data_IF_241822929614
#
_entry.id   IF_241822929614
#
_cell.length_a   1.000
_cell.length_b   1.000
_cell.length_c   1.000
_cell.angle_alpha   90.00
_cell.angle_beta   90.00
_cell.angle_gamma   90.00
#
_symmetry.space_group_name_H-M   'P 1'
#
loop_
_entity.id
_entity.type
_entity.pdbx_description
1 polymer ?
#
# COMPACT_ATOMS: atom_id res chain seq x y z
N UNK A 1 16.20 77.18 -9.01
CA UNK A 1 16.66 77.19 -7.70
C UNK A 1 15.87 75.66 -7.69
N UNK A 2 16.79 74.67 -6.60
CA UNK A 2 16.10 73.66 -5.73
C UNK A 2 14.89 73.15 -5.55
N UNK A 3 14.97 71.52 -6.04
CA UNK A 3 15.42 70.86 -5.55
C UNK A 3 14.52 69.43 -5.49
N UNK A 4 15.51 67.99 -5.00
CA UNK A 4 14.50 67.12 -4.24
C UNK A 4 14.42 65.58 -5.21
N UNK A 5 15.40 64.71 -4.92
CA UNK A 5 14.99 63.59 -5.94
C UNK A 5 14.38 62.72 -4.48
N UNK A 6 13.37 61.81 -5.06
CA UNK A 6 13.27 60.46 -4.50
C UNK A 6 13.30 59.92 -5.18
N UNK A 7 14.13 58.85 -4.84
CA UNK A 7 13.91 57.10 -5.44
C UNK A 7 13.27 56.47 -4.77
N UNK A 8 11.94 55.98 -5.44
CA UNK A 8 11.32 54.86 -5.04
C UNK A 8 11.84 52.74 -5.42
N UNK A 9 12.05 52.63 -4.29
CA UNK A 9 13.08 51.25 -5.03
C UNK A 9 11.54 50.37 -4.44
N UNK A 10 10.88 49.97 -6.19
CA UNK A 10 10.57 48.43 -6.56
C UNK A 10 11.51 46.87 -5.88
N UNK A 11 11.06 46.63 -4.53
CA UNK A 11 11.82 45.18 -4.55
C UNK A 11 11.31 44.30 -5.46
N UNK A 12 11.88 43.36 -6.54
CA UNK A 12 11.43 42.06 -6.36
C UNK A 12 10.39 41.22 -5.62
N UNK A 13 9.59 41.11 -5.73
CA UNK A 13 8.77 39.92 -4.63
C UNK A 13 9.25 38.54 -4.80
N UNK A 14 10.17 37.76 -4.10
CA UNK A 14 10.55 36.10 -4.03
C UNK A 14 9.30 35.45 -4.28
N UNK A 15 8.77 35.21 -5.26
CA UNK A 15 8.02 33.58 -5.43
C UNK A 15 8.47 32.48 -5.05
N UNK A 16 8.67 32.13 -3.73
CA UNK A 16 9.05 31.04 -3.24
C UNK A 16 8.66 29.95 -3.58
N UNK A 17 8.02 29.18 -5.22
CA UNK A 17 8.38 27.88 -5.91
C UNK A 17 9.13 26.95 -4.77
N UNK A 18 8.13 25.91 -4.00
CA UNK A 18 8.24 24.80 -2.96
C UNK A 18 8.99 23.54 -3.94
N UNK A 19 10.04 24.30 -4.85
CA UNK A 19 10.82 23.11 -5.66
C UNK A 19 11.71 22.44 -4.54
N UNK A 20 11.32 21.29 -4.43
CA UNK A 20 12.79 20.02 -3.39
C UNK A 20 13.12 19.83 -4.50
N UNK A 21 14.98 19.89 -4.27
CA UNK A 21 16.26 20.08 -4.80
C UNK A 21 16.55 18.66 -5.24
N UNK A 22 16.14 17.61 -3.88
CA UNK A 22 15.76 16.34 -4.04
C UNK A 22 14.92 15.75 -5.58
N UNK A 23 14.29 16.68 -5.94
CA UNK A 23 13.58 15.90 -7.29
C UNK A 23 14.41 16.37 -8.60
N UNK A 24 15.53 17.55 -8.27
CA UNK A 24 16.38 17.45 -10.10
C UNK A 24 17.00 16.94 -9.92
N UNK A 25 18.31 15.94 -8.57
CA UNK A 25 19.34 14.86 -8.46
C UNK A 25 18.76 13.40 -9.48
N UNK A 26 17.89 13.78 -10.52
CA UNK A 26 17.54 12.68 -11.29
C UNK A 26 18.05 12.72 -12.96
N UNK A 27 18.36 13.89 -13.50
CA UNK A 27 18.93 14.02 -14.63
C UNK A 27 20.70 14.23 -14.82
N UNK A 28 21.39 14.67 -14.23
CA UNK A 28 22.79 14.81 -14.49
C UNK A 28 23.66 13.73 -15.41
N UNK A 29 23.85 13.43 -16.42
CA UNK A 29 25.43 12.30 -16.93
C UNK A 29 26.15 13.13 -16.52
N UNK A 30 27.28 12.46 -15.61
CA UNK A 30 28.67 12.52 -15.84
C UNK A 30 29.60 12.48 -16.72
N UNK A 31 30.37 13.66 -16.94
CA UNK A 31 31.03 13.85 -18.23
C UNK A 31 32.40 13.51 -16.85
N UNK A 32 33.60 12.65 -17.40
CA UNK A 32 34.59 12.62 -16.62
C UNK A 32 35.01 14.04 -15.91
N UNK A 33 35.97 14.14 -14.88
CA UNK A 33 37.77 13.87 -14.58
C UNK A 33 38.00 13.66 -13.33
N UNK A 34 39.05 12.83 -13.02
CA UNK A 34 39.74 12.29 -11.83
C UNK A 34 40.45 13.51 -11.27
N UNK A 35 40.13 13.24 -9.87
CA UNK A 35 41.37 13.14 -8.51
C UNK A 35 40.96 13.15 -7.12
N UNK A 36 41.99 12.45 -6.70
CA UNK A 36 41.51 11.93 -5.25
C UNK A 36 41.61 13.11 -4.15
N UNK A 37 40.16 12.88 -3.79
CA UNK A 37 40.07 13.58 -2.29
C UNK A 37 39.22 12.91 -1.25
N UNK A 38 39.76 12.64 -0.12
CA UNK A 38 38.98 12.51 1.34
C UNK A 38 37.72 12.32 1.72
N UNK A 39 37.50 11.35 2.59
CA UNK A 39 36.15 11.37 2.93
C UNK A 39 36.00 12.39 3.55
N UNK A 40 34.91 13.40 3.11
CA UNK A 40 34.06 14.00 4.05
C UNK A 40 32.43 14.03 3.77
N UNK A 41 31.52 13.58 4.74
CA UNK A 41 30.16 13.40 4.71
C UNK A 41 30.19 15.17 4.51
N UNK A 42 29.68 15.34 3.25
CA UNK A 42 28.78 16.69 3.13
C UNK A 42 27.98 15.90 1.62
N UNK A 43 26.93 16.47 2.06
CA UNK A 43 26.10 17.03 1.07
C UNK A 43 23.74 16.25 0.91
N UNK A 44 24.18 16.09 2.22
CA UNK A 44 22.31 15.71 1.86
C UNK A 44 21.42 16.82 2.19
N UNK A 45 21.07 18.10 1.42
CA UNK A 45 20.45 19.00 1.52
C UNK A 45 19.06 18.70 2.62
N UNK A 46 19.10 19.41 3.74
CA UNK A 46 17.72 19.42 4.40
C UNK A 46 16.18 20.24 3.69
N UNK A 47 16.10 19.47 2.95
CA UNK A 47 14.63 19.56 2.31
C UNK A 47 13.43 19.92 3.56
N UNK A 48 13.13 20.64 3.77
CA UNK A 48 12.21 20.71 4.45
C UNK A 48 10.68 20.51 3.65
N UNK A 49 10.29 20.09 2.34
CA UNK A 49 9.32 20.00 2.26
C UNK A 49 8.45 19.03 2.88
N UNK A 50 7.23 18.94 3.92
CA UNK A 50 6.72 17.80 4.23
C UNK A 50 6.23 16.98 3.30
N UNK A 51 5.81 17.12 1.75
CA UNK A 51 5.91 16.60 0.35
C UNK A 51 7.02 15.32 -0.06
N UNK A 52 8.28 16.20 0.48
CA UNK A 52 9.66 15.30 0.11
C UNK A 52 9.93 13.99 -0.41
N UNK A 53 9.92 13.22 -1.24
CA UNK A 53 9.75 11.80 -1.54
C UNK A 53 10.81 11.21 -1.00
N UNK A 54 12.05 11.53 -0.34
CA UNK A 54 13.18 10.72 -0.10
C UNK A 54 13.16 11.11 1.20
N UNK A 55 12.09 12.13 2.13
CA UNK A 55 12.06 12.04 3.32
C UNK A 55 12.74 11.07 4.09
N UNK A 56 11.85 9.92 4.24
CA UNK A 56 11.79 9.03 4.74
C UNK A 56 13.32 7.84 4.87
N UNK A 57 14.24 8.79 4.25
CA UNK A 57 15.61 8.05 4.34
C UNK A 57 16.37 9.17 5.10
N UNK A 58 15.68 10.11 5.86
CA UNK A 58 16.85 10.93 6.95
C UNK A 58 15.95 10.71 8.56
N UNK A 59 14.96 9.84 8.51
CA UNK A 59 14.37 9.57 9.70
C UNK A 59 15.32 8.43 10.09
N UNK A 60 15.06 8.37 11.79
CA UNK A 60 15.96 7.55 12.66
C UNK A 60 15.01 6.37 13.04
N UNK A 61 14.52 5.57 11.92
CA UNK A 61 14.02 4.32 11.73
C UNK A 61 14.33 3.82 10.56
N UNK A 62 14.74 2.36 10.82
CA UNK A 62 15.50 1.78 9.60
C UNK A 62 14.54 1.61 8.12
N UNK A 63 15.22 1.66 6.68
CA UNK A 63 14.87 1.90 5.64
C UNK A 63 16.32 1.11 4.69
N UNK A 64 15.25 -0.38 4.61
CA UNK A 64 15.78 -0.90 3.49
C UNK A 64 16.67 -0.35 1.88
N UNK A 65 16.31 0.94 2.00
CA UNK A 65 16.12 1.88 0.72
C UNK A 65 17.71 2.65 0.78
N UNK A 66 17.98 2.84 2.50
CA UNK A 66 19.49 3.75 2.22
C UNK A 66 20.65 2.33 2.31
N UNK A 67 20.34 1.49 3.00
CA UNK A 67 21.37 0.08 2.47
C UNK A 67 20.78 -0.82 1.24
N UNK A 68 20.90 0.06 -0.03
CA UNK A 68 20.65 -0.55 -0.72
C UNK A 68 21.52 -0.94 -1.98
N UNK A 69 22.13 -2.01 -2.81
CA UNK A 69 22.60 -1.97 -3.84
C UNK A 69 21.75 -2.66 -5.35
N UNK A 70 22.67 -1.96 -6.35
CA UNK A 70 22.08 -2.10 -7.99
C UNK A 70 23.08 -3.47 -8.46
N UNK A 71 22.60 -4.65 -8.96
CA UNK A 71 23.80 -5.26 -9.65
C UNK A 71 23.45 -5.32 -11.10
N UNK A 72 24.16 -5.30 -11.97
CA UNK A 72 23.79 -5.41 -13.85
C UNK A 72 24.89 -6.37 -13.98
N UNK A 73 24.69 -6.75 -15.34
CA UNK A 73 25.28 -7.95 -15.77
C UNK A 73 25.19 -9.26 -15.57
N UNK A 74 23.78 -9.10 -14.99
CA UNK A 74 23.06 -10.24 -14.00
C UNK A 74 22.64 -11.42 -15.32
N UNK A 75 23.14 -12.80 -15.29
CA UNK A 75 22.67 -13.84 -16.60
C UNK A 75 20.83 -13.80 -16.55
N UNK A 76 20.82 -13.65 -17.67
CA UNK A 76 19.53 -14.20 -18.38
C UNK A 76 18.58 -14.90 -17.32
N UNK A 77 19.30 -16.34 -17.31
CA UNK A 77 18.45 -17.49 -16.71
C UNK A 77 19.14 -17.68 -15.41
N UNK A 78 19.99 -16.44 -14.07
CA UNK A 78 19.90 -16.52 -13.03
C UNK A 78 18.85 -15.78 -12.24
N UNK A 79 17.86 -16.91 -11.76
CA UNK A 79 16.76 -16.57 -11.13
C UNK A 79 17.19 -16.55 -9.42
N UNK A 80 16.00 -16.66 -8.51
CA UNK A 80 16.20 -15.96 -7.44
C UNK A 80 17.30 -17.18 -6.78
N UNK A 81 16.63 -18.59 -6.54
CA UNK A 81 17.63 -19.49 -6.61
C UNK A 81 19.00 -19.73 -6.30
N UNK A 82 19.37 -19.14 -7.45
CA UNK A 82 20.63 -19.32 -8.41
C UNK A 82 21.67 -17.97 -7.81
N UNK A 83 20.72 -17.04 -7.38
CA UNK A 83 21.98 -15.80 -7.19
C UNK A 83 21.68 -16.04 -5.28
N UNK A 84 21.14 -16.88 -4.67
CA UNK A 84 21.02 -16.84 -3.77
C UNK A 84 22.26 -17.90 -3.20
N UNK A 85 22.34 -19.06 -3.74
CA UNK A 85 23.55 -19.73 -3.61
C UNK A 85 25.32 -18.82 -3.99
N UNK A 86 24.78 -18.44 -4.90
CA UNK A 86 26.11 -17.17 -5.26
C UNK A 86 26.48 -16.44 -4.11
N UNK A 87 25.39 -15.83 -3.53
CA UNK A 87 25.80 -14.50 -2.48
C UNK A 87 25.98 -15.41 -0.79
N UNK A 88 25.31 -16.08 -1.03
CA UNK A 88 26.03 -17.47 0.67
C UNK A 88 27.30 -17.99 0.24
N UNK A 89 27.67 -18.41 -1.06
CA UNK A 89 29.25 -18.85 -1.31
C UNK A 89 30.15 -17.68 -1.27
N UNK A 90 29.58 -16.67 -1.03
CA UNK A 90 30.55 -15.61 -0.76
C UNK A 90 30.43 -14.60 0.40
N UNK A 91 29.58 -15.22 1.27
CA UNK A 91 29.49 -15.05 2.60
C UNK A 91 28.93 -13.57 2.51
N UNK A 92 28.13 -12.93 1.57
CA UNK A 92 27.11 -11.81 1.42
C UNK A 92 26.13 -12.12 2.29
N UNK A 93 25.93 -11.37 3.36
CA UNK A 93 24.27 -11.21 3.75
C UNK A 93 24.13 -10.37 3.25
N UNK A 94 22.32 -10.85 3.26
CA UNK A 94 21.44 -10.06 2.75
C UNK A 94 20.14 -10.24 3.28
N UNK A 95 19.58 -8.93 2.92
CA UNK A 95 17.73 -9.15 3.55
C UNK A 95 17.20 -9.86 2.55
N UNK A 96 17.23 -9.19 1.45
CA UNK A 96 16.04 -8.92 0.04
C UNK A 96 16.60 -9.33 -0.97
N UNK A 97 16.65 -9.51 -1.96
CA UNK A 97 16.79 -9.67 -3.28
C UNK A 97 15.58 -9.44 -4.49
N UNK A 98 15.77 -8.61 -5.41
CA UNK A 98 14.63 -8.36 -6.46
C UNK A 98 15.14 -8.45 -7.93
N UNK A 99 14.16 -9.14 -8.67
CA UNK A 99 14.78 -8.81 -10.35
C UNK A 99 13.31 -7.85 -10.97
N UNK A 100 13.53 -6.60 -11.11
CA UNK A 100 12.41 -5.88 -11.69
C UNK A 100 12.48 -6.18 -13.57
N UNK A 101 13.44 -6.67 -13.69
CA UNK A 101 13.87 -6.76 -15.05
C UNK A 101 15.40 -7.91 -15.32
N UNK A 102 15.24 -8.55 -16.82
CA UNK A 102 16.22 -9.26 -17.21
C UNK A 102 17.37 -8.38 -16.89
N UNK A 103 18.88 -9.04 -16.48
CA UNK A 103 20.12 -8.96 -16.19
C UNK A 103 19.92 -7.51 -15.42
N UNK A 104 18.99 -7.12 -14.30
CA UNK A 104 19.18 -6.66 -13.15
C UNK A 104 18.90 -7.02 -11.91
N UNK A 105 19.17 -6.86 -10.72
CA UNK A 105 18.48 -6.88 -9.66
C UNK A 105 19.59 -5.98 -8.67
N UNK A 106 18.39 -5.99 -7.65
CA UNK A 106 18.25 -4.93 -6.32
C UNK A 106 18.70 -6.16 -5.30
N UNK A 107 19.89 -5.70 -4.05
CA UNK A 107 20.13 -6.45 -3.29
C UNK A 107 19.85 -5.67 -2.13
N UNK A 108 19.22 -5.78 -0.73
CA UNK A 108 18.77 -5.11 0.00
C UNK A 108 19.54 -5.61 1.33
N UNK A 109 20.40 -4.53 2.28
CA UNK A 109 20.82 -4.97 3.82
C UNK A 109 20.46 -4.47 4.95
N UNK A 110 20.82 -4.81 6.10
CA UNK A 110 20.13 -4.43 7.28
C UNK A 110 21.41 -3.41 7.58
N UNK A 111 22.46 -3.23 6.88
CA UNK A 111 23.64 -2.20 7.67
C UNK A 111 24.58 -1.47 6.65
N UNK A 112 25.10 -0.40 6.50
CA UNK A 112 25.81 0.28 5.70
C UNK A 112 27.23 -0.66 5.48
N UNK A 113 27.77 -1.41 6.86
CA UNK A 113 28.32 -2.21 6.72
C UNK A 113 29.08 -3.75 5.63
N UNK A 114 27.60 -4.26 5.65
CA UNK A 114 26.89 -5.79 5.00
C UNK A 114 26.70 -5.11 3.57
N UNK A 115 26.51 -3.56 3.29
CA UNK A 115 26.14 -3.17 1.90
C UNK A 115 27.92 -3.08 1.37
N UNK A 116 28.24 -2.26 2.07
CA UNK A 116 29.91 -2.12 1.40
C UNK A 116 30.80 -3.35 1.44
N UNK A 117 30.54 -4.27 1.98
CA UNK A 117 31.32 -5.36 2.33
C UNK A 117 30.87 -6.06 0.77
N UNK A 118 29.16 -5.82 0.56
CA UNK A 118 28.50 -6.92 -1.01
C UNK A 118 29.31 -6.07 -1.99
N UNK A 119 29.26 -4.57 -1.70
CA UNK A 119 29.55 -4.10 -3.46
C UNK A 119 31.29 -4.23 -3.52
N UNK A 120 32.80 -4.44 -2.63
CA UNK A 120 33.64 -4.63 -2.31
C UNK A 120 33.93 -6.12 -3.09
N UNK A 121 33.15 -7.18 -2.63
CA UNK A 121 33.24 -8.67 -3.12
C UNK A 121 32.37 -8.61 -4.25
N UNK A 122 31.77 -8.00 -4.66
CA UNK A 122 30.39 -8.26 -6.12
C UNK A 122 31.15 -8.03 -7.23
N UNK A 123 31.80 -6.59 -6.84
CA UNK A 123 32.03 -5.19 -8.15
C UNK A 123 33.16 -6.18 -8.84
N UNK A 124 33.19 -6.29 -9.47
CA UNK A 124 34.02 -6.98 -10.92
C UNK A 124 33.98 -8.40 -10.56
N UNK A 125 32.81 -9.35 -9.73
CA UNK A 125 32.96 -10.75 -9.91
C UNK A 125 32.60 -11.00 -11.07
N UNK A 126 33.57 -12.13 -11.55
CA UNK A 126 32.98 -12.78 -12.89
C UNK A 126 32.63 -14.26 -12.55
N UNK A 127 30.51 -14.20 -12.89
CA UNK A 127 29.62 -15.27 -12.90
C UNK A 127 28.73 -15.32 -13.67
N UNK A 128 28.83 -16.69 -14.31
CA UNK A 128 28.11 -17.17 -15.36
C UNK A 128 28.91 -16.76 -16.43
N UNK A 129 30.36 -16.21 -16.95
CA UNK A 129 30.88 -15.84 -18.05
C UNK A 129 30.68 -14.35 -18.19
N UNK A 130 29.63 -13.69 -16.97
CA UNK A 130 29.67 -12.05 -16.85
C UNK A 130 30.44 -11.21 -16.08
N UNK A 131 31.07 -10.29 -15.83
CA UNK A 131 31.60 -9.42 -15.45
C UNK A 131 30.38 -8.44 -14.08
N UNK A 132 30.15 -9.16 -13.27
CA UNK A 132 28.64 -8.20 -12.68
C UNK A 132 29.31 -6.67 -12.19
N UNK A 133 28.79 -5.66 -12.49
CA UNK A 133 28.60 -4.52 -11.64
C UNK A 133 28.23 -4.11 -10.83
N UNK A 134 28.57 -3.67 -9.25
CA UNK A 134 27.65 -3.49 -8.24
C UNK A 134 28.05 -2.09 -7.93
N UNK A 135 27.14 -1.15 -7.49
CA UNK A 135 26.79 0.00 -7.47
C UNK A 135 25.28 0.51 -6.18
N UNK A 136 25.65 1.10 -5.41
CA UNK A 136 24.77 1.87 -4.55
C UNK A 136 23.99 2.62 -5.11
N UNK A 137 22.79 1.70 -4.95
CA UNK A 137 21.13 1.86 -5.62
C UNK A 137 20.96 3.35 -5.46
N UNK A 138 20.51 4.32 -6.27
CA UNK A 138 19.44 5.37 -6.02
C UNK A 138 18.58 4.93 -5.55
N UNK A 139 18.16 5.60 -4.29
CA UNK A 139 17.16 5.19 -3.48
C UNK A 139 15.51 5.80 -4.31
N UNK A 140 14.67 4.80 -4.18
CA UNK A 140 13.28 5.15 -5.12
C UNK A 140 12.36 6.19 -4.07
N UNK A 141 12.09 7.07 -4.88
CA UNK A 141 11.02 7.88 -4.51
C UNK A 141 9.97 7.41 -3.96
N UNK A 142 9.38 7.67 -3.00
CA UNK A 142 8.51 6.99 -1.79
C UNK A 142 7.16 7.37 -2.59
N UNK A 143 6.23 6.80 -3.51
CA UNK A 143 5.28 6.62 -4.14
C UNK A 143 4.06 7.29 -3.63
N UNK A 144 3.62 7.45 -2.50
CA UNK A 144 2.67 8.22 -2.13
C UNK A 144 3.25 9.55 -2.05
N UNK A 145 4.86 10.48 -1.34
CA UNK A 145 5.29 11.55 -1.85
C UNK A 145 4.63 12.01 -2.70
N UNK A 146 5.76 11.16 -3.71
CA UNK A 146 5.79 11.74 -5.13
C UNK A 146 3.96 11.94 -5.64
N UNK A 147 3.71 11.24 -5.67
CA UNK A 147 2.35 11.60 -6.25
C UNK A 147 1.48 12.81 -5.66
N UNK A 148 1.69 13.30 -4.50
CA UNK A 148 1.16 14.12 -3.82
C UNK A 148 2.04 15.56 -4.42
N UNK A 149 3.42 15.39 -4.41
CA UNK A 149 4.70 16.54 -4.58
C UNK A 149 3.86 17.23 -6.51
N UNK A 150 3.58 15.48 -7.23
CA UNK A 150 2.82 15.67 -8.79
C UNK A 150 2.26 16.47 -8.30
N UNK A 151 0.76 16.36 -7.95
CA UNK A 151 -0.19 16.82 -7.79
C UNK A 151 -0.20 18.27 -7.48
N UNK A 152 0.67 18.45 -6.52
CA UNK A 152 0.87 20.06 -5.68
C UNK A 152 1.30 21.24 -6.99
N UNK A 153 2.29 20.62 -8.00
CA UNK A 153 2.98 21.10 -8.86
C UNK A 153 1.79 21.65 -10.11
N UNK A 154 0.86 20.39 -9.66
CA UNK A 154 -0.60 20.13 -11.33
C UNK A 154 -1.41 21.30 -10.80
N UNK A 155 -1.76 21.11 -9.01
CA UNK A 155 -2.82 22.30 -8.92
C UNK A 155 -2.00 23.75 -8.84
N UNK A 156 -0.61 23.82 -8.68
CA UNK A 156 0.11 25.44 -8.98
C UNK A 156 0.13 25.89 -9.76
N UNK A 157 0.25 24.78 -11.47
CA UNK A 157 0.34 24.94 -13.24
C UNK A 157 -1.34 25.70 -13.30
N UNK A 158 -2.30 24.96 -12.50
CA UNK A 158 -3.65 25.37 -12.76
C UNK A 158 -4.26 26.70 -12.18
N UNK A 159 -3.69 27.14 -11.48
CA UNK A 159 -4.20 28.27 -10.40
C UNK A 159 -3.71 29.51 -10.76
N UNK A 160 -2.21 29.46 -11.81
CA UNK A 160 -1.35 29.92 -12.68
C UNK A 160 -2.04 30.59 -14.13
N UNK A 161 -2.77 29.45 -14.44
CA UNK A 161 -3.74 30.14 -15.84
C UNK A 161 -4.90 30.15 -15.64
N UNK A 162 -5.52 30.81 -14.49
CA UNK A 162 -6.74 30.68 -13.87
C UNK A 162 -6.60 31.83 -12.90
N UNK A 163 -6.64 33.10 -12.91
CA UNK A 163 -6.67 34.06 -12.08
C UNK A 163 -8.24 34.24 -11.93
N UNK A 164 -8.76 33.46 -11.19
CA UNK A 164 -10.01 33.29 -10.40
C UNK A 164 -10.31 32.77 -8.98
N UNK A 165 -10.32 34.10 -7.77
CA UNK A 165 -10.73 33.63 -6.44
C UNK A 165 -11.13 32.32 -6.20
N UNK A 166 -10.38 31.64 -5.89
CA UNK A 166 -11.21 29.91 -5.46
C UNK A 166 -10.28 30.22 -3.87
N UNK A 167 -11.13 30.98 -3.41
CA UNK A 167 -10.99 30.37 -1.49
C UNK A 167 -10.84 28.85 -1.85
N UNK A 168 -9.86 28.18 -1.24
CA UNK A 168 -10.03 26.59 -1.50
C UNK A 168 -11.23 25.71 -0.84
N UNK A 169 -11.60 25.10 -2.22
CA UNK A 169 -13.10 24.92 -2.47
C UNK A 169 -13.11 23.30 -1.43
N UNK A 170 -13.94 23.14 -0.39
CA UNK A 170 -14.05 22.00 0.59
C UNK A 170 -14.28 20.83 -0.19
N UNK A 171 -13.17 19.88 0.17
CA UNK A 171 -12.84 18.46 -0.23
C UNK A 171 -14.79 18.18 -0.42
N UNK A 172 -15.02 17.93 -1.93
CA UNK A 172 -16.15 16.83 -2.20
C UNK A 172 -16.46 15.76 -1.63
N UNK A 173 -16.70 15.54 -0.30
CA UNK A 173 -17.04 14.65 0.54
C UNK A 173 -17.67 13.39 -0.44
N UNK A 174 -18.64 13.49 -0.39
CA UNK A 174 -19.91 12.71 -1.75
C UNK A 174 -18.73 12.31 -2.51
N UNK A 175 -18.17 13.19 -3.59
CA UNK A 175 -17.66 12.24 -4.87
C UNK A 175 -16.26 11.64 -4.15
N UNK A 176 -15.74 12.08 -3.37
CA UNK A 176 -14.94 11.12 -2.43
C UNK A 176 -15.68 9.76 -2.04
N UNK A 177 -16.67 9.70 -1.37
CA UNK A 177 -17.05 8.57 -0.95
C UNK A 177 -17.87 7.57 -2.37
N UNK A 178 -18.32 8.21 -3.25
CA UNK A 178 -19.21 7.75 -4.71
C UNK A 178 -17.42 6.86 -5.03
N UNK A 179 -16.29 7.44 -5.31
CA UNK A 179 -14.86 7.11 -5.70
C UNK A 179 -14.40 5.85 -4.95
N UNK A 180 -14.51 6.45 -3.34
CA UNK A 180 -14.49 4.72 -2.52
C UNK A 180 -15.00 3.58 -2.80
N UNK A 181 -16.39 3.93 -2.76
CA UNK A 181 -17.48 3.03 -3.52
C UNK A 181 -17.14 2.71 -4.89
N UNK A 182 -16.50 2.86 -5.85
CA UNK A 182 -16.45 2.66 -7.60
C UNK A 182 -15.05 1.65 -6.45
N UNK A 183 -13.81 1.76 -5.89
CA UNK A 183 -13.21 0.71 -5.70
C UNK A 183 -13.60 -0.71 -5.53
N UNK A 184 -14.40 -0.43 -4.15
CA UNK A 184 -14.49 -1.71 -3.66
C UNK A 184 -15.98 -2.45 -4.48
N UNK A 185 -16.96 -1.88 -4.75
CA UNK A 185 -18.26 -2.16 -5.54
C UNK A 185 -18.55 -1.61 -7.08
N UNK A 186 -17.47 -1.79 -7.66
CA UNK A 186 -17.63 -1.19 -9.52
C UNK A 186 -18.05 -1.27 -10.03
N UNK A 187 -19.12 -1.80 -9.84
CA UNK A 187 -20.76 -2.64 -10.69
C UNK A 187 -21.51 -2.24 -10.10
N UNK A 188 -21.75 -1.11 -8.93
CA UNK A 188 -22.43 -0.68 -7.97
C UNK A 188 -23.97 -0.08 -8.53
N UNK A 189 -22.92 0.50 -9.85
CA UNK A 189 -24.77 1.95 -10.64
C UNK A 189 -25.27 0.56 -11.64
N UNK A 190 -25.18 -0.40 -11.70
CA UNK A 190 -25.89 -1.19 -12.91
C UNK A 190 -26.97 -2.33 -11.73
N UNK A 191 -27.76 -2.69 -12.06
CA UNK A 191 -28.74 -3.60 -12.13
C UNK A 191 -27.90 -4.99 -12.04
N UNK A 192 -28.14 -5.96 -11.35
CA UNK A 192 -27.64 -7.09 -11.22
C UNK A 192 -27.74 -7.78 -12.31
N UNK A 193 -29.05 -8.33 -12.56
CA UNK A 193 -29.00 -9.10 -14.06
C UNK A 193 -30.00 -8.32 -14.23
N UNK A 194 -29.90 -7.52 -16.05
CA UNK A 194 -28.70 -8.49 -16.52
C UNK A 194 -27.64 -7.47 -16.52
N UNK A 195 -27.38 -6.27 -16.23
CA UNK A 195 -26.66 -4.97 -16.78
C UNK A 195 -24.68 -5.71 -16.19
N UNK A 196 -24.64 -6.03 -14.88
CA UNK A 196 -23.71 -6.91 -14.00
C UNK A 196 -23.15 -8.24 -14.49
N UNK A 197 -24.83 -8.99 -15.13
CA UNK A 197 -23.97 -10.33 -16.00
C UNK A 197 -23.72 -10.14 -17.07
N UNK A 198 -23.78 -8.93 -17.64
CA UNK A 198 -23.22 -8.99 -19.04
C UNK A 198 -22.19 -8.55 -19.18
N UNK A 199 -21.85 -6.83 -18.50
CA UNK A 199 -20.30 -6.40 -18.01
C UNK A 199 -19.58 -7.69 -17.61
N UNK A 200 -19.76 -8.49 -16.75
CA UNK A 200 -18.84 -9.49 -16.38
C UNK A 200 -18.45 -10.26 -17.57
N UNK A 201 -19.75 -10.80 -18.46
CA UNK A 201 -19.57 -11.77 -19.81
C UNK A 201 -18.42 -11.05 -20.54
N UNK A 202 -19.10 -9.89 -20.80
CA UNK A 202 -18.05 -9.02 -21.83
C UNK A 202 -16.73 -9.13 -21.74
N UNK A 203 -15.78 -8.74 -20.23
CA UNK A 203 -14.90 -8.77 -19.66
C UNK A 203 -14.04 -10.29 -19.55
N UNK A 204 -14.67 -11.21 -19.46
CA UNK A 204 -14.07 -12.47 -19.59
C UNK A 204 -13.91 -12.87 -21.54
N UNK A 205 -14.94 -12.42 -22.20
CA UNK A 205 -14.93 -12.64 -23.59
C UNK A 205 -13.80 -12.03 -24.46
N UNK A 206 -13.70 -10.31 -23.86
CA UNK A 206 -12.73 -10.21 -24.31
C UNK A 206 -10.94 -10.46 -23.80
N UNK A 207 -10.94 -10.93 -22.88
CA UNK A 207 -9.65 -11.73 -22.15
C UNK A 207 -9.93 -13.48 -22.61
N UNK A 208 -10.61 -13.86 -23.48
CA UNK A 208 -10.33 -15.26 -24.09
C UNK A 208 -10.16 -14.97 -25.70
N UNK A 209 -10.42 -13.61 -26.19
CA UNK A 209 -10.12 -13.19 -27.58
C UNK A 209 -8.71 -12.88 -27.79
N UNK A 210 -8.23 -12.29 -26.84
CA UNK A 210 -6.47 -11.98 -26.41
C UNK A 210 -6.35 -12.87 -26.06
N UNK A 211 -6.35 -13.73 -25.25
CA UNK A 211 -5.61 -15.05 -25.08
C UNK A 211 -5.45 -16.09 -26.71
N UNK A 212 -6.33 -16.07 -27.33
CA UNK A 212 -6.49 -16.39 -28.77
C UNK A 212 -5.27 -15.99 -29.60
N UNK A 213 -5.73 -14.60 -29.99
CA UNK A 213 -4.84 -13.77 -30.55
C UNK A 213 -3.38 -13.83 -30.43
N UNK A 214 -2.97 -13.78 -29.08
CA UNK A 214 -1.21 -14.31 -28.25
C UNK A 214 -1.20 -15.58 -28.49
N UNK A 215 -2.30 -17.10 -28.32
CA UNK A 215 -1.70 -18.11 -28.97
C UNK A 215 -0.99 -18.46 -30.20
N UNK A 216 -1.88 -17.50 -30.82
CA UNK A 216 -1.78 -17.71 -32.55
C UNK A 216 -0.19 -16.59 -32.98
N UNK A 217 -0.24 -16.07 -32.24
CA UNK A 217 1.01 -15.01 -32.56
C UNK A 217 2.47 -15.80 -32.40
N UNK A 218 2.50 -16.85 -31.21
CA UNK A 218 3.75 -18.02 -30.85
C UNK A 218 3.41 -19.28 -31.76
N UNK A 219 2.21 -19.57 -32.25
CA UNK A 219 1.83 -20.75 -32.56
C UNK A 219 1.09 -20.78 -33.56
N UNK A 220 1.75 -20.20 -34.74
CA UNK A 220 0.45 -20.39 -35.72
C UNK A 220 -0.21 -21.38 -36.39
N UNK A 221 0.74 -22.79 -36.37
CA UNK A 221 0.14 -23.88 -36.65
C UNK A 221 -0.82 -24.04 -35.61
N UNK A 222 -1.06 -23.74 -34.60
CA UNK A 222 -2.68 -24.28 -33.58
C UNK A 222 -3.75 -23.37 -34.30
N UNK A 223 -3.67 -22.56 -35.31
CA UNK A 223 -4.85 -21.77 -36.47
C UNK A 223 -5.64 -22.89 -36.96
N UNK A 224 -5.10 -24.08 -37.22
CA UNK A 224 -5.76 -25.46 -38.08
C UNK A 224 -6.09 -26.45 -37.53
N UNK A 225 -6.06 -26.51 -36.23
CA UNK A 225 -6.70 -27.04 -34.93
C UNK A 225 -8.20 -26.43 -35.14
N UNK A 226 -9.01 -27.96 -35.11
CA UNK A 226 -10.52 -27.92 -35.72
C UNK A 226 -11.09 -27.04 -34.63
N UNK A 227 -10.46 -27.12 -32.89
CA UNK A 227 -10.93 -26.65 -31.58
C UNK A 227 -10.77 -24.99 -31.86
N UNK A 228 -10.33 -24.95 -32.56
CA UNK A 228 -9.70 -23.64 -32.60
C UNK A 228 -10.44 -22.74 -33.63
N UNK A 229 -10.43 -23.39 -34.96
CA UNK A 229 -10.77 -22.89 -35.90
C UNK A 229 -12.49 -22.49 -36.17
N UNK A 230 -13.34 -23.88 -35.05
CA UNK A 230 -13.99 -23.64 -35.43
C UNK A 230 -15.15 -23.09 -34.05
N UNK A 231 -14.66 -21.89 -33.47
CA UNK A 231 -15.29 -21.08 -32.33
C UNK A 231 -16.05 -20.34 -32.91
N UNK A 232 -17.55 -20.57 -32.58
CA UNK A 232 -18.74 -19.36 -32.90
C UNK A 232 -18.93 -18.57 -31.43
N UNK A 233 -17.90 -18.35 -30.69
CA UNK A 233 -18.31 -17.03 -29.83
C UNK A 233 -16.76 -16.10 -30.06
N UNK A 234 -18.03 -15.07 -30.02
CA UNK A 234 -16.11 -13.68 -30.25
C UNK A 234 -16.87 -12.46 -28.77
N UNK A 235 -15.97 -11.51 -29.26
CA UNK A 235 -16.29 -10.43 -27.77
C UNK A 235 -17.26 -9.21 -28.45
N UNK A 236 -17.12 -8.43 -27.97
CA UNK A 236 -18.19 -6.99 -28.35
C UNK A 236 -17.71 -6.14 -29.54
N UNK A 237 -16.58 -6.79 -29.64
CA UNK A 237 -16.31 -6.09 -30.99
C UNK A 237 -15.65 -7.04 -32.48
N UNK A 238 -16.78 -8.67 -31.81
CA UNK A 238 -16.24 -9.19 -33.14
C UNK A 238 -15.20 -10.11 -33.11
N UNK A 239 -14.15 -9.92 -32.16
CA UNK A 239 -12.86 -10.73 -33.03
C UNK A 239 -13.40 -12.42 -31.85
N UNK A 240 -12.73 -13.44 -32.50
CA UNK A 240 -13.15 -14.37 -31.95
C UNK A 240 -12.69 -15.20 -30.73
N UNK A 241 -13.26 -15.78 -30.21
CA UNK A 241 -12.42 -16.10 -28.77
C UNK A 241 -11.89 -17.68 -29.19
N UNK A 242 -11.24 -18.18 -27.86
CA UNK A 242 -10.48 -19.18 -27.77
C UNK A 242 -11.29 -20.27 -27.81
N UNK A 243 -12.41 -20.10 -27.02
CA UNK A 243 -13.31 -21.30 -27.05
C UNK A 243 -14.83 -20.40 -26.76
N UNK A 244 -15.80 -21.08 -26.73
CA UNK A 244 -17.08 -20.61 -25.91
C UNK A 244 -17.53 -20.75 -24.89
N UNK A 245 -18.20 -19.56 -24.32
CA UNK A 245 -18.20 -19.49 -22.85
C UNK A 245 -19.55 -19.79 -22.45
N UNK A 246 -19.46 -20.52 -21.16
CA UNK A 246 -20.99 -21.13 -20.84
C UNK A 246 -21.69 -19.50 -20.08
N UNK A 247 -22.76 -19.73 -19.80
CA UNK A 247 -23.49 -18.63 -18.76
C UNK A 247 -22.89 -18.43 -17.22
N UNK A 248 -22.70 -17.00 -17.21
CA UNK A 248 -22.56 -16.53 -15.88
C UNK A 248 -23.36 -17.02 -14.76
N UNK A 249 -23.49 -18.09 -14.35
CA UNK A 249 -24.61 -18.51 -13.14
C UNK A 249 -24.46 -17.35 -11.61
N UNK A 250 -25.47 -16.98 -11.62
CA UNK A 250 -25.67 -15.95 -10.82
C UNK A 250 -25.61 -16.08 -9.17
N UNK A 251 -25.56 -14.98 -8.45
CA UNK A 251 -25.36 -15.47 -7.14
C UNK A 251 -26.35 -15.48 -6.65
N UNK A 252 -26.60 -16.30 -5.30
CA UNK A 252 -28.06 -16.57 -4.99
C UNK A 252 -28.13 -15.62 -3.84
N UNK A 253 -27.46 -14.94 -3.56
CA UNK A 253 -27.73 -13.32 -2.87
C UNK A 253 -26.36 -12.34 -3.57
N UNK A 254 -27.73 -10.98 -3.20
CA UNK A 254 -26.71 -9.77 -3.88
C UNK A 254 -26.13 -8.82 -2.76
N UNK A 255 -27.02 -8.91 -1.21
CA UNK A 255 -26.14 -8.60 -0.59
C UNK A 255 -26.00 -9.01 0.79
N UNK A 256 -25.30 -8.42 1.72
CA UNK A 256 -24.67 -9.44 2.93
C UNK A 256 -23.93 -10.52 2.50
N UNK A 257 -23.31 -10.67 1.23
CA UNK A 257 -22.68 -11.95 1.01
C UNK A 257 -20.97 -11.67 1.29
N UNK A 258 -20.43 -11.00 1.84
CA UNK A 258 -18.87 -10.74 2.17
C UNK A 258 -18.72 -11.21 3.72
N UNK A 259 -18.54 -12.43 3.65
CA UNK A 259 -18.32 -12.74 4.90
C UNK A 259 -17.01 -12.81 5.65
N UNK A 260 -15.74 -12.36 4.70
CA UNK A 260 -14.93 -11.83 5.42
C UNK A 260 -14.07 -10.31 4.89
N UNK A 261 -13.92 -9.36 6.10
CA UNK A 261 -13.43 -8.09 5.26
C UNK A 261 -12.22 -7.77 6.12
N UNK A 262 -11.59 -7.11 5.32
CA UNK A 262 -10.23 -6.75 6.10
C UNK A 262 -10.20 -5.20 6.33
N UNK A 263 -10.71 -4.58 7.08
CA UNK A 263 -10.98 -2.71 7.21
C UNK A 263 -10.05 -2.05 7.98
N UNK A 264 -9.85 -0.84 7.60
CA UNK A 264 -7.98 0.11 7.74
C UNK A 264 -8.82 0.85 8.72
N UNK A 265 -7.91 0.98 10.05
CA UNK A 265 -8.27 1.94 10.65
C UNK A 265 -7.46 3.13 10.48
N UNK A 266 -8.27 4.93 10.47
CA UNK A 266 -7.39 6.03 9.67
C UNK A 266 -7.98 7.17 9.96
N UNK A 267 -7.23 8.34 9.54
CA UNK A 267 -8.54 9.12 9.48
C UNK A 267 -9.32 9.75 7.92
N UNK A 268 -9.88 10.30 8.17
CA UNK A 268 -10.82 10.84 6.52
C UNK A 268 -10.29 11.81 6.27
N UNK A 269 -10.58 12.33 4.86
CA UNK A 269 -9.88 13.20 3.99
C UNK A 269 -10.36 14.55 4.59
N UNK A 270 -11.17 15.03 5.60
CA UNK A 270 -11.45 15.80 6.11
C UNK A 270 -10.40 15.93 7.74
N UNK A 271 -9.91 15.08 7.76
CA UNK A 271 -9.28 14.68 8.99
C UNK A 271 -9.78 14.13 10.27
N UNK A 272 -11.03 14.14 10.30
CA UNK A 272 -11.80 13.57 10.96
C UNK A 272 -11.75 12.00 11.50
N UNK A 273 -11.98 11.33 12.59
CA UNK A 273 -11.54 10.23 12.82
C UNK A 273 -11.22 9.86 13.94
N UNK A 274 -10.67 8.85 14.69
CA UNK A 274 -10.46 7.70 13.77
C UNK A 274 -11.40 7.11 13.25
N UNK A 275 -11.63 6.55 11.56
CA UNK A 275 -12.68 5.69 11.41
C UNK A 275 -12.38 4.25 10.81
N UNK A 276 -13.00 3.47 10.96
CA UNK A 276 -12.80 2.08 10.46
C UNK A 276 -13.74 2.07 9.00
N UNK A 277 -12.66 1.65 8.07
CA UNK A 277 -13.36 1.29 6.63
C UNK A 277 -12.44 1.14 5.63
N UNK A 278 -12.25 1.69 4.53
CA UNK A 278 -11.53 1.50 3.21
C UNK A 278 -10.63 2.80 2.74
N UNK A 279 -9.44 2.64 2.51
CA UNK A 279 -8.90 3.42 1.58
C UNK A 279 -9.01 4.22 0.83
N UNK A 280 -9.54 5.48 0.27
CA UNK A 280 -9.89 6.16 -1.01
C UNK A 280 -9.11 6.01 -1.93
N UNK A 281 -7.92 5.37 -2.07
CA UNK A 281 -6.68 5.24 -3.19
C UNK A 281 -5.45 4.08 -2.65
N UNK A 282 -4.99 3.06 -3.50
CA UNK A 282 -4.16 2.63 -3.47
C UNK A 282 -2.77 3.67 -2.49
N UNK A 283 -2.04 3.33 -1.51
CA UNK A 283 -0.63 4.03 -1.03
C UNK A 283 -0.02 4.93 -2.16
N UNK A 284 0.31 4.37 -3.09
CA UNK A 284 0.93 4.74 -4.98
C UNK A 284 -0.33 5.77 -5.17
N UNK A 285 -1.50 5.72 -5.13
CA UNK A 285 -2.79 6.74 -5.33
C UNK A 285 -2.09 8.53 -4.48
N UNK A 286 -1.48 8.26 -3.32
CA UNK A 286 -1.14 9.92 -2.94
C UNK A 286 -1.72 9.93 -1.94
N UNK A 287 -2.89 9.39 -1.15
CA UNK A 287 -3.97 9.45 0.12
C UNK A 287 -3.82 8.13 0.85
N UNK A 288 -3.89 8.36 2.11
CA UNK A 288 -3.70 7.27 3.46
C UNK A 288 -5.25 7.36 3.98
N UNK A 289 -6.01 8.31 3.46
CA UNK A 289 -6.94 8.50 4.27
C UNK A 289 -7.88 7.31 4.17
N UNK A 290 -9.64 7.66 5.09
CA UNK A 290 -9.96 6.30 5.51
C UNK A 290 -11.53 6.86 5.51
N UNK A 291 -12.22 6.37 4.53
CA UNK A 291 -13.53 6.45 4.42
C UNK A 291 -14.44 5.38 4.71
N UNK A 292 -15.33 5.62 5.77
CA UNK A 292 -16.39 5.12 6.49
C UNK A 292 -17.33 3.87 4.63
N UNK A 293 -17.63 2.73 5.03
CA UNK A 293 -19.14 2.32 4.17
C UNK A 293 -20.36 2.13 4.88
N UNK A 294 -20.38 2.19 5.81
CA UNK A 294 -21.76 2.36 6.48
C UNK A 294 -23.08 2.44 6.03
N UNK A 295 -22.76 3.05 4.89
CA UNK A 295 -24.57 2.97 3.62
C UNK A 295 -24.37 1.69 2.56
N UNK A 296 -23.31 0.86 2.94
CA UNK A 296 -23.22 -0.46 1.90
C UNK A 296 -23.45 -1.73 2.47
N UNK A 297 -24.25 -2.71 1.75
CA UNK A 297 -25.26 -3.33 2.30
C UNK A 297 -24.07 -5.22 1.86
N UNK A 298 -23.17 -5.01 1.75
CA UNK A 298 -21.91 -5.82 0.66
C UNK A 298 -21.72 -6.88 2.35
N UNK A 299 -21.15 -6.23 3.35
CA UNK A 299 -21.65 -6.88 4.67
C UNK A 299 -22.45 -7.51 5.58
N UNK A 300 -22.45 -8.65 6.22
CA UNK A 300 -23.49 -9.25 7.24
C UNK A 300 -23.93 -8.13 8.00
N UNK A 301 -25.16 -8.02 8.32
CA UNK A 301 -25.93 -6.93 9.68
C UNK A 301 -25.09 -7.26 10.80
N UNK A 302 -24.94 -8.37 11.22
CA UNK A 302 -24.03 -8.92 12.73
C UNK A 302 -22.45 -8.56 12.25
N UNK A 303 -21.79 -8.73 11.14
CA UNK A 303 -20.33 -8.02 10.98
C UNK A 303 -20.49 -6.14 11.37
N UNK A 304 -21.69 -6.01 10.38
CA UNK A 304 -21.55 -4.68 10.53
C UNK A 304 -21.76 -3.92 12.07
N UNK A 305 -22.91 -4.55 12.93
CA UNK A 305 -22.97 -4.09 14.58
C UNK A 305 -21.73 -4.57 15.11
N UNK A 306 -20.90 -5.13 14.91
CA UNK A 306 -19.78 -5.90 15.46
C UNK A 306 -18.37 -4.32 15.16
N UNK A 307 -18.74 -4.10 14.02
CA UNK A 307 -17.64 -2.59 13.74
C UNK A 307 -18.20 -1.81 14.15
N UNK A 308 -19.36 -1.37 14.27
CA UNK A 308 -19.88 -0.16 14.82
C UNK A 308 -19.55 -0.68 16.54
N UNK A 309 -19.83 -1.34 16.97
CA UNK A 309 -19.57 -1.27 18.37
C UNK A 309 -17.86 -1.20 18.52
N UNK A 310 -16.89 -1.84 17.30
CA UNK A 310 -15.48 -1.80 17.74
C UNK A 310 -14.84 0.02 17.23
N UNK A 311 -15.89 0.28 16.61
CA UNK A 311 -15.63 1.95 16.24
C UNK A 311 -15.96 3.22 17.07
N UNK A 312 -17.18 2.45 17.84
CA UNK A 312 -17.21 3.36 19.60
C UNK A 312 -16.10 3.33 20.58
N UNK A 313 -15.64 1.55 20.32
CA UNK A 313 -14.42 1.86 21.20
C UNK A 313 -13.20 2.59 20.97
N UNK A 314 -13.11 2.71 19.26
CA UNK A 314 -11.76 3.38 19.33
C UNK A 314 -11.78 4.80 19.31
N UNK A 315 -13.14 4.99 19.15
CA UNK A 315 -13.58 7.08 19.60
C UNK A 315 -13.43 7.00 20.90
N UNK A 316 -13.59 6.02 21.45
CA UNK A 316 -13.67 6.28 23.10
C UNK A 316 -12.07 6.52 23.50
N UNK A 317 -10.82 5.17 22.94
CA UNK A 317 -10.04 5.55 22.96
C UNK A 317 -9.21 6.88 22.41
N UNK A 318 -9.30 7.34 21.36
CA UNK A 318 -9.24 8.08 20.99
C UNK A 318 -9.17 9.59 21.66
N UNK A 319 -10.37 9.81 22.32
CA UNK A 319 -11.12 10.42 23.34
C UNK A 319 -10.98 10.25 24.63
N UNK A 320 -9.65 9.37 25.05
CA UNK A 320 -9.23 8.93 26.50
C UNK A 320 -10.14 9.10 27.91
N UNK A 321 -11.25 8.42 27.10
CA UNK A 321 -11.93 7.95 28.24
C UNK A 321 -11.41 6.73 29.01
N UNK A 322 -10.62 6.13 28.79
CA UNK A 322 -10.03 5.10 29.63
C UNK A 322 -8.70 5.16 30.14
N UNK A 323 -9.02 5.96 31.28
CA UNK A 323 -7.63 6.54 32.34
C UNK A 323 -6.48 5.08 32.10
N UNK A 324 -7.05 4.10 32.25
CA UNK A 324 -5.69 2.83 31.93
C UNK A 324 -4.88 2.83 30.83
N UNK A 325 -5.25 3.68 29.53
CA UNK A 325 -5.04 3.47 28.16
C UNK A 325 -4.32 4.52 28.00
N UNK A 326 -2.27 4.52 27.42
CA UNK A 326 -2.45 5.56 26.85
C UNK A 326 -3.28 6.18 25.41
N UNK A 327 -2.57 7.37 24.92
CA UNK A 327 -3.22 7.43 24.04
C UNK A 327 -3.36 6.72 22.69
N UNK A 328 -4.27 6.37 22.65
CA UNK A 328 -4.35 5.41 21.21
C UNK A 328 -4.99 6.00 19.90
N UNK A 329 -4.21 5.72 18.96
CA UNK A 329 -4.47 6.77 17.75
C UNK A 329 -4.86 5.72 16.44
N UNK A 330 -4.83 6.24 15.48
CA UNK A 330 -4.98 5.25 13.86
C UNK A 330 -3.28 5.90 13.56
N UNK A 331 -2.74 4.60 12.80
CA UNK A 331 -1.49 4.18 13.02
C UNK A 331 -1.21 5.30 11.24
N UNK A 332 0.03 6.25 11.21
CA UNK A 332 0.22 6.64 10.07
C UNK A 332 1.33 5.43 9.00
N UNK A 333 0.79 4.96 8.22
CA UNK A 333 2.07 4.24 7.74
C UNK A 333 3.03 5.17 7.00
N UNK A 334 3.11 6.51 6.70
CA UNK A 334 3.99 7.79 6.72
C UNK A 334 4.86 7.86 7.75
N UNK A 335 4.35 8.10 8.86
CA UNK A 335 5.48 8.91 10.18
C UNK A 335 5.81 7.71 10.91
N UNK A 336 5.07 6.02 11.09
CA UNK A 336 4.78 4.89 11.44
C UNK A 336 4.70 5.47 12.93
N UNK A 337 3.89 6.28 13.28
CA UNK A 337 3.42 6.32 14.54
C UNK A 337 1.87 6.15 14.78
N UNK A 338 1.43 5.68 16.13
CA UNK A 338 -0.10 5.39 16.26
C UNK A 338 -0.37 4.15 16.53
N UNK A 339 -1.18 3.35 16.53
CA UNK A 339 -1.56 2.54 16.97
C UNK A 339 -2.23 1.61 16.26
N UNK A 340 -3.27 1.92 15.78
CA UNK A 340 -4.42 1.27 15.26
C UNK A 340 -4.55 0.85 13.89
N UNK A 341 -3.98 -0.07 13.16
CA UNK A 341 -3.46 -0.74 11.99
C UNK A 341 -5.37 -0.70 10.82
N UNK A 342 -5.58 -2.02 11.33
CA UNK A 342 -6.71 -2.21 10.78
C UNK A 342 -7.13 -3.49 11.37
N UNK A 343 -8.52 -4.17 11.18
CA UNK A 343 -9.49 -4.69 11.48
C UNK A 343 -9.71 -6.30 10.45
N UNK A 344 -9.29 -7.22 10.94
CA UNK A 344 -9.99 -8.71 9.87
C UNK A 344 -11.48 -8.92 10.88
N UNK A 345 -12.59 -8.97 10.07
CA UNK A 345 -13.88 -9.39 10.90
C UNK A 345 -14.16 -10.66 9.75
N UNK A 346 -14.75 -12.04 10.47
CA UNK A 346 -15.05 -13.03 9.78
C UNK A 346 -16.44 -13.39 10.43
N UNK A 347 -17.32 -13.98 9.48
CA UNK A 347 -18.80 -14.15 9.73
C UNK A 347 -18.68 -15.82 9.32
N UNK A 348 -19.23 -16.99 9.89
CA UNK A 348 -19.53 -17.71 9.68
C UNK A 348 -20.77 -18.44 9.25
N UNK A 349 -21.29 -19.67 8.30
CA UNK A 349 -22.46 -19.82 8.09
C UNK A 349 -23.96 -20.16 9.31
N UNK A 350 -23.21 -20.66 10.84
CA UNK A 350 -23.28 -20.42 11.82
C UNK A 350 -23.69 -19.26 12.82
N UNK A 351 -23.51 -18.49 11.95
CA UNK A 351 -23.49 -17.27 12.26
C UNK A 351 -22.33 -16.41 13.38
N UNK A 352 -21.54 -17.19 13.69
CA UNK A 352 -20.25 -16.92 14.80
C UNK A 352 -19.65 -15.94 13.79
N UNK A 353 -19.03 -14.83 14.63
CA UNK A 353 -18.10 -13.70 14.30
C UNK A 353 -17.05 -13.25 15.06
N UNK A 354 -16.10 -13.44 14.08
CA UNK A 354 -14.53 -13.23 14.81
C UNK A 354 -13.71 -12.16 14.44
N UNK A 355 -13.31 -11.61 15.19
CA UNK A 355 -12.65 -10.12 14.75
C UNK A 355 -11.47 -10.65 15.51
N UNK A 356 -10.10 -9.55 14.65
CA UNK A 356 -8.58 -9.53 14.55
C UNK A 356 -8.91 -8.28 14.84
N UNK A 357 -8.45 -7.72 15.78
CA UNK A 357 -8.11 -6.16 15.58
C UNK A 357 -6.10 -6.10 15.88
N UNK A 358 -5.50 -5.54 14.90
CA UNK A 358 -4.38 -5.56 14.28
C UNK A 358 -3.98 -3.93 14.87
N UNK A 359 -2.97 -4.18 15.80
CA UNK A 359 -2.20 -2.69 16.38
C UNK A 359 -0.50 -2.63 16.29
N UNK A 360 -0.21 -1.37 16.29
CA UNK A 360 1.23 -0.73 16.70
C UNK A 360 1.32 -1.04 17.86
N UNK A 361 2.23 -1.72 18.97
CA UNK A 361 3.17 -1.22 20.05
C UNK A 361 3.90 -1.23 20.00
N UNK A 362 4.29 -0.25 19.59
CA UNK A 362 6.20 0.33 19.69
C UNK A 362 5.87 1.07 20.97
N UNK A 363 6.40 0.96 21.62
CA UNK A 363 6.52 1.69 23.35
C UNK A 363 5.71 1.14 24.18
N UNK A 364 4.61 0.17 24.03
CA UNK A 364 3.85 -0.61 24.88
C UNK A 364 4.86 -1.55 25.62
N UNK A 365 3.92 -1.47 27.01
CA UNK A 365 4.56 -2.15 28.03
C UNK A 365 3.65 -3.18 28.25
N UNK A 366 4.28 -4.51 28.52
CA UNK A 366 3.54 -5.99 29.16
C UNK A 366 2.08 -5.66 29.75
N UNK A 367 2.11 -4.81 30.53
CA UNK A 367 0.88 -3.85 31.68
C UNK A 367 0.23 -3.07 30.39
N UNK A 368 0.58 -2.45 29.72
CA UNK A 368 -0.31 -1.90 28.57
C UNK A 368 -1.28 -2.25 27.89
N UNK A 369 -0.28 -3.20 26.98
CA UNK A 369 -1.16 -4.61 26.34
C UNK A 369 -2.43 -5.76 27.06
N UNK A 370 -2.01 -5.86 28.17
CA UNK A 370 -2.91 -6.43 29.37
C UNK A 370 -4.36 -5.54 29.69
N UNK A 371 -3.63 -4.26 30.08
CA UNK A 371 -4.87 -3.08 29.65
C UNK A 371 -5.20 -3.07 29.07
N UNK A 372 -5.40 -2.74 27.69
CA UNK A 372 -5.55 -2.93 26.77
C UNK A 372 -6.71 -4.22 26.10
N UNK A 373 -6.11 -5.18 26.65
CA UNK A 373 -6.95 -6.47 26.62
C UNK A 373 -8.22 -6.48 27.26
N UNK A 374 -7.94 -6.19 28.58
CA UNK A 374 -9.21 -6.00 29.79
C UNK A 374 -9.98 -5.14 29.48
N UNK A 375 -9.58 -3.72 28.99
CA UNK A 375 -10.70 -2.64 28.27
C UNK A 375 -11.58 -3.78 27.36
N UNK A 376 -10.90 -4.46 26.27
CA UNK A 376 -11.52 -4.57 25.24
C UNK A 376 -12.33 -5.77 25.16
N UNK A 377 -11.91 -6.57 27.01
CA UNK A 377 -12.97 -7.92 27.11
C UNK A 377 -14.34 -6.99 27.58
N UNK A 378 -13.98 -6.03 28.63
CA UNK A 378 -15.16 -5.29 29.34
C UNK A 378 -15.86 -4.71 28.47
N UNK A 379 -15.46 -3.85 27.25
CA UNK A 379 -16.46 -3.48 26.36
C UNK A 379 -17.27 -4.35 25.65
N UNK A 380 -16.70 -5.52 25.21
CA UNK A 380 -17.94 -6.62 24.39
C UNK A 380 -18.18 -8.07 25.14
N UNK A 381 -18.28 -7.62 26.46
CA UNK A 381 -19.10 -8.37 27.38
C UNK A 381 -19.70 -8.04 28.36
N UNK A 382 -19.45 -6.91 29.07
CA UNK A 382 -20.18 -6.12 29.84
C UNK A 382 -20.79 -4.43 29.72
N UNK A 383 -19.73 -3.69 28.23
CA UNK A 383 -20.29 -2.89 28.58
C UNK A 383 -20.95 -2.60 27.41
N UNK A 384 -20.85 -1.33 26.78
CA UNK A 384 -21.66 -0.77 25.22
C UNK A 384 -21.67 -1.31 23.80
N UNK A 385 -20.35 -2.90 23.75
CA UNK A 385 -19.91 -3.36 23.19
C UNK A 385 -21.22 -4.92 23.17
N UNK A 386 -21.59 -5.63 24.37
CA UNK A 386 -21.96 -6.39 24.93
C UNK A 386 -23.35 -6.80 23.48
N UNK A 387 -23.83 -5.73 22.94
CA UNK A 387 -25.20 -6.69 22.35
C UNK A 387 -24.57 -6.76 20.70
N UNK A 388 -23.46 -6.64 20.69
CA UNK A 388 -23.24 -6.49 19.15
C UNK A 388 -23.44 -8.01 18.79
N UNK A 389 -23.05 -9.02 19.30
CA UNK A 389 -22.71 -10.29 18.80
C UNK A 389 -21.88 -10.82 18.44
N UNK A 390 -20.69 -9.97 18.98
CA UNK A 390 -19.31 -10.59 18.78
C UNK A 390 -19.00 -12.18 19.65
N UNK A 391 -18.78 -12.98 19.10
CA UNK A 391 -18.34 -14.73 19.30
C UNK A 391 -17.35 -14.52 19.96
N UNK A 392 -15.98 -14.09 19.09
CA UNK A 392 -14.49 -14.36 19.13
C UNK A 392 -13.76 -13.14 18.91
N UNK A 393 -12.71 -12.70 19.96
CA UNK A 393 -11.90 -11.58 19.59
C UNK A 393 -10.58 -11.56 19.86
N UNK A 394 -10.00 -11.16 19.33
CA UNK A 394 -8.05 -11.31 19.07
C UNK A 394 -7.48 -10.33 18.99
N UNK A 395 -6.32 -9.82 19.42
CA UNK A 395 -5.81 -8.92 19.47
C UNK A 395 -4.21 -9.28 19.10
N UNK A 396 -3.83 -8.86 17.55
CA UNK A 396 -2.49 -8.90 17.19
C UNK A 396 -1.76 -7.70 17.45
N UNK A 397 -0.45 -8.10 18.34
CA UNK A 397 0.18 -7.08 18.50
C UNK A 397 1.76 -7.18 17.90
N UNK A 398 1.89 -6.09 17.34
CA UNK A 398 3.16 -6.04 16.60
C UNK A 398 4.12 -5.01 17.21
N UNK A 399 5.36 -4.74 16.68
CA UNK A 399 6.46 -3.38 17.22
C UNK A 399 6.83 -3.09 15.74
N UNK A 400 6.38 -2.38 15.38
CA UNK A 400 7.21 -1.84 13.68
C UNK A 400 7.53 -0.45 14.62
N UNK A 401 8.59 -0.25 14.09
CA UNK A 401 9.33 1.25 14.20
C UNK A 401 10.20 1.18 12.50
N UNK A 402 9.85 1.64 11.51
CA UNK A 402 10.00 2.19 10.32
C UNK A 402 9.63 0.42 9.60
N UNK A 403 10.75 0.28 8.63
CA UNK A 403 10.75 -1.08 7.84
C UNK A 403 10.95 -2.49 8.83
N UNK A 404 11.62 -2.20 10.24
CA UNK A 404 11.49 -3.61 10.91
C UNK A 404 10.10 -3.77 11.63
N UNK A 405 9.99 -4.52 11.93
CA UNK A 405 8.33 -5.54 12.10
C UNK A 405 8.92 -6.77 12.74
N UNK A 406 8.44 -6.51 14.05
CA UNK A 406 9.01 -7.32 15.05
C UNK A 406 7.63 -8.89 14.25
N UNK A 407 7.98 -10.53 14.83
CA UNK A 407 7.05 -11.29 15.01
C UNK A 407 5.29 -10.90 15.15
N UNK A 408 4.43 -10.89 14.91
CA UNK A 408 3.14 -10.38 15.03
C UNK A 408 2.83 -12.04 16.24
N UNK A 409 2.27 -11.21 17.14
CA UNK A 409 1.68 -11.80 18.35
C UNK A 409 0.31 -12.01 18.44
N UNK A 410 -0.14 -13.08 18.59
CA UNK A 410 -1.98 -13.23 18.48
C UNK A 410 -2.35 -13.34 19.63
N UNK A 411 -3.01 -12.59 20.62
CA UNK A 411 -3.59 -12.55 22.02
C UNK A 411 -5.28 -12.79 21.65
N UNK A 412 -5.61 -14.05 22.84
CA UNK A 412 -6.81 -13.71 22.52
C UNK A 412 -7.54 -12.87 23.74
N UNK A 413 -8.45 -12.18 23.22
CA UNK A 413 -9.52 -11.75 24.47
C UNK A 413 -10.83 -12.58 25.04
N UNK A 414 -11.40 -13.20 24.18
CA UNK A 414 -11.84 -14.20 24.92
C UNK A 414 -12.91 -14.96 23.28
N UNK A 415 -14.03 -15.89 23.66
CA UNK A 415 -14.38 -16.76 22.40
C UNK A 415 -13.92 -17.96 22.23
N UNK A 416 -14.31 -18.75 21.25
CA UNK A 416 -13.38 -20.01 20.91
C UNK A 416 -12.54 -19.44 20.24
N UNK A 417 -11.13 -20.85 20.23
CA UNK A 417 -9.90 -20.56 19.46
C UNK A 417 -10.05 -21.26 18.20
N UNK A 418 -8.94 -20.24 17.56
CA UNK A 418 -9.03 -19.69 15.88
C UNK A 418 -8.83 -21.15 15.59
N UNK A 419 -8.28 -22.20 15.96
CA UNK A 419 -8.40 -23.34 15.58
C UNK A 419 -9.62 -24.42 15.16
N UNK A 420 -11.14 -23.97 15.38
CA UNK A 420 -11.93 -24.50 14.80
C UNK A 420 -12.26 -23.44 13.52
N UNK A 421 -11.79 -22.48 13.77
CA UNK A 421 -12.45 -20.99 12.46
C UNK A 421 -11.20 -21.63 11.00
N UNK A 422 -10.33 -21.49 11.69
CA UNK A 422 -9.01 -21.58 10.54
C UNK A 422 -8.42 -23.08 9.62
N UNK A 423 -9.61 -23.73 9.14
CA UNK A 423 -8.84 -24.55 7.83
C UNK A 423 -9.86 -24.01 6.99
N UNK A 424 -8.82 -23.40 6.04
CA UNK A 424 -8.55 -22.97 4.57
C UNK A 424 -8.55 -21.55 4.08
N UNK A 425 -7.59 -21.40 3.10
CA UNK A 425 -6.66 -20.25 2.67
C UNK A 425 -5.96 -19.47 3.51
N UNK A 426 -4.54 -20.18 3.97
CA UNK A 426 -3.37 -19.38 3.68
C UNK A 426 -2.35 -20.54 3.72
N UNK A 427 -2.32 -20.79 2.86
CA UNK A 427 -1.10 -22.36 2.10
C UNK A 427 -1.73 -22.13 0.65
N UNK A 428 -1.42 -21.76 -0.29
CA UNK A 428 -0.76 -21.94 -1.35
C UNK A 428 -0.87 -20.27 -1.96
N UNK A 429 0.82 -19.72 -1.97
CA UNK A 429 1.04 -18.67 -2.74
C UNK A 429 2.46 -18.09 -2.18
N UNK A 430 3.19 -19.52 -1.98
CA UNK A 430 4.80 -19.84 -2.19
C UNK A 430 5.16 -21.18 -2.82
N UNK A 431 4.98 -21.21 -3.98
CA UNK A 431 5.89 -21.99 -4.90
C UNK A 431 6.57 -21.59 -6.17
#
# INVERSE_FOLDING_TARGET
MESNAETDKLSPVNTSTLTCDCMNNSKTDISNENNGFECKTDGVSTCSNPNCPFSYLRRNTFTSEAFKIQLKNISRHAGFSVMKKMLQSLNVKFCKIKFPKCGLAFLSFESAADRDFAISVLDGHIWKGSKIEAKIARPHADPLMKRRAESEIKSELLSKEQHIDWLSEPVDLEKAHETLRDSILPLWRLNYDPDQLIEKRNLVLKYLAETRRRLLLINPEIGNVDSVKFVEESDSKGQTTICKLAPIIPSPIQTEYRNKSELTIGYDVDGSGPVIGFRYSKYKGGSVAVGSFKSWNFMPRNSTKVIDALQKFITACSKREFKKLPSLNAFDPITYNGNWRHVLIRESRSGDTLVVLYTNTHGFTEEDINNLLNELRTWFQTGPGSDSGLTSLYLSVSSRSGIKQSGEDLRQVFGKPVSQIFISYYSLHHH
#
